data_IF_076096677801
#
_entry.id   IF_076096677801
#
_cell.length_a   1.000
_cell.length_b   1.000
_cell.length_c   1.000
_cell.angle_alpha   90.00
_cell.angle_beta   90.00
_cell.angle_gamma   90.00
#
_symmetry.space_group_name_H-M   'P 1'
#
loop_
_entity.id
_entity.type
_entity.pdbx_description
1 polymer ?
#
# COMPACT_ATOMS: atom_id res chain seq x y z
N UNK A 1 -1.73 9.76 -5.68
CA UNK A 1 -1.12 8.64 -5.60
C UNK A 1 0.50 8.86 -5.66
N UNK A 2 1.29 8.10 -5.25
CA UNK A 2 2.99 7.95 -5.19
C UNK A 2 3.85 7.18 -6.03
N UNK A 3 4.99 7.45 -6.04
CA UNK A 3 6.31 6.42 -6.37
C UNK A 3 6.70 6.59 -5.72
N UNK A 4 7.65 5.12 -4.70
CA UNK A 4 8.78 5.31 -3.47
C UNK A 4 9.45 4.16 -3.79
N UNK A 5 10.68 3.84 -3.76
CA UNK A 5 11.55 2.63 -3.28
C UNK A 5 12.40 2.71 -2.60
N UNK A 6 12.00 1.22 -1.89
CA UNK A 6 13.66 1.10 -1.29
C UNK A 6 14.58 -0.13 -1.42
N UNK A 7 16.10 -0.02 -2.03
CA UNK A 7 16.96 -1.28 -3.15
C UNK A 7 17.68 -1.12 -1.53
N UNK A 8 17.80 -2.46 -1.33
CA UNK A 8 19.00 -2.71 -0.30
C UNK A 8 19.60 -3.89 -0.73
N UNK A 9 21.20 -3.64 -0.61
CA UNK A 9 22.15 -4.61 -0.32
C UNK A 9 23.29 -4.60 1.17
N UNK A 10 24.10 -5.67 1.27
CA UNK A 10 25.28 -5.47 2.12
C UNK A 10 25.79 -4.59 2.47
N UNK A 11 26.06 -3.20 1.63
CA UNK A 11 26.86 -2.44 1.93
C UNK A 11 25.88 -0.87 2.31
N UNK A 12 24.59 -0.85 1.34
CA UNK A 12 23.87 0.02 2.03
C UNK A 12 22.78 -0.36 1.32
N UNK A 13 21.48 0.99 2.21
CA UNK A 13 20.32 1.30 1.16
C UNK A 13 19.90 2.88 0.60
N UNK A 14 19.37 2.14 -0.67
CA UNK A 14 18.93 3.24 -1.41
C UNK A 14 17.67 3.55 -1.47
N UNK A 15 17.32 4.79 -0.69
CA UNK A 15 15.90 5.43 -0.86
C UNK A 15 15.37 6.76 -1.69
N UNK A 16 14.22 6.06 -2.37
CA UNK A 16 14.16 7.13 -3.81
C UNK A 16 12.40 7.53 -3.31
N UNK A 17 12.12 8.47 -3.59
CA UNK A 17 10.43 9.21 -3.72
C UNK A 17 10.08 10.26 -4.51
N UNK A 18 9.51 10.18 -5.16
CA UNK A 18 8.87 11.04 -6.21
C UNK A 18 7.89 12.37 -5.17
N UNK A 19 7.59 13.33 -5.67
CA UNK A 19 7.14 14.40 -4.84
C UNK A 19 5.82 14.86 -5.06
N UNK A 20 4.85 13.91 -6.54
CA UNK A 20 3.66 14.49 -6.78
C UNK A 20 2.74 13.68 -5.57
N UNK A 21 1.55 14.77 -5.43
CA UNK A 21 0.45 14.68 -4.79
C UNK A 21 -0.97 15.06 -4.95
N UNK A 22 -1.99 14.28 -5.56
CA UNK A 22 -3.12 14.33 -5.73
C UNK A 22 -3.90 14.43 -4.49
N UNK A 23 -4.70 16.18 -4.96
CA UNK A 23 -5.76 16.62 -4.20
C UNK A 23 -7.19 16.95 -4.45
N UNK A 24 -8.05 15.69 -3.55
CA UNK A 24 -9.57 15.94 -4.36
C UNK A 24 -9.84 15.25 -5.23
N UNK A 25 -11.20 15.21 -5.94
CA UNK A 25 -11.75 14.19 -6.79
C UNK A 25 -11.48 14.76 -8.42
N UNK A 26 -11.11 15.87 -8.23
CA UNK A 26 -10.85 16.92 -10.07
C UNK A 26 -9.42 17.19 -10.14
N UNK A 27 -8.36 16.27 -9.40
CA UNK A 27 -7.31 15.81 -9.28
C UNK A 27 -5.81 17.56 -9.73
N UNK A 28 -6.54 18.58 -8.43
CA UNK A 28 -5.16 18.88 -8.26
C UNK A 28 -3.37 18.53 -8.22
N UNK A 29 -2.97 18.37 -9.27
CA UNK A 29 -1.55 17.86 -8.85
C UNK A 29 -0.28 18.37 -8.03
N UNK A 30 0.19 18.62 -7.17
CA UNK A 30 0.90 19.37 -6.40
C UNK A 30 2.08 18.64 -6.35
N UNK A 31 3.40 19.22 -6.89
CA UNK A 31 4.73 18.49 -6.80
C UNK A 31 5.83 18.66 -6.43
N UNK A 32 5.46 19.21 -5.14
CA UNK A 32 6.15 19.89 -4.60
C UNK A 32 5.93 19.18 -2.86
N UNK A 33 5.69 17.70 -2.42
CA UNK A 33 5.51 17.06 -1.03
C UNK A 33 6.79 16.48 -0.51
N UNK A 34 7.55 16.71 0.38
CA UNK A 34 7.88 15.53 0.89
C UNK A 34 7.54 14.01 1.58
N UNK A 35 8.38 13.23 1.23
CA UNK A 35 7.91 12.31 1.05
C UNK A 35 9.29 11.13 1.76
N UNK A 36 10.48 11.77 1.33
CA UNK A 36 11.67 10.68 2.06
C UNK A 36 11.75 11.69 2.93
N UNK A 37 12.62 11.17 4.41
CA UNK A 37 13.23 11.93 5.64
C UNK A 37 14.03 10.53 6.21
N UNK A 38 14.60 11.55 7.06
CA UNK A 38 15.65 11.07 8.14
C UNK A 38 15.08 10.60 9.16
N UNK A 39 14.87 9.31 9.58
CA UNK A 39 13.87 9.25 11.13
C UNK A 39 14.59 9.53 12.34
N UNK A 40 15.78 9.40 12.12
CA UNK A 40 16.62 9.73 13.79
C UNK A 40 17.81 10.89 12.83
N UNK A 41 18.27 11.93 14.13
CA UNK A 41 19.55 12.88 14.08
C UNK A 41 20.47 12.03 13.55
N UNK A 42 21.18 11.29 14.80
CA UNK A 42 22.35 10.41 14.63
C UNK A 42 22.35 8.91 13.92
N UNK A 43 21.41 8.19 14.33
CA UNK A 43 20.77 6.49 14.04
C UNK A 43 20.87 6.65 12.49
N UNK A 44 21.17 5.93 11.60
CA UNK A 44 20.97 5.51 10.07
C UNK A 44 20.25 4.95 9.66
N UNK A 45 18.68 5.54 10.18
CA UNK A 45 17.70 5.42 9.86
C UNK A 45 16.82 6.62 9.16
N UNK A 46 16.07 5.53 7.86
CA UNK A 46 15.13 6.68 6.56
C UNK A 46 13.63 6.00 7.22
N UNK A 47 12.58 7.31 6.67
CA UNK A 47 11.55 6.33 6.37
C UNK A 47 11.05 7.45 4.76
N UNK A 48 10.14 6.44 4.14
CA UNK A 48 9.49 6.83 3.03
C UNK A 48 7.67 6.75 3.76
N UNK A 49 7.01 7.75 3.44
CA UNK A 49 5.51 7.92 3.24
C UNK A 49 4.86 8.37 1.89
N UNK A 50 3.92 7.61 1.78
CA UNK A 50 2.81 7.50 0.46
C UNK A 50 1.24 7.21 1.22
N UNK A 51 1.02 6.77 0.03
CA UNK A 51 -0.71 7.24 -0.10
C UNK A 51 -0.97 8.38 0.56
N UNK A 52 -1.93 8.25 1.40
CA UNK A 52 -2.72 9.23 2.23
C UNK A 52 -1.74 10.48 2.74
N UNK A 53 -1.75 11.66 2.59
CA UNK A 53 -1.10 12.52 2.79
C UNK A 53 -1.10 12.79 4.68
N UNK A 54 -2.10 13.04 4.92
CA UNK A 54 -2.45 12.97 6.84
C UNK A 54 -2.54 11.48 7.30
N UNK A 55 -2.49 11.55 8.18
CA UNK A 55 -3.28 10.36 9.43
C UNK A 55 -4.37 10.78 10.43
N UNK A 56 -5.47 10.38 10.32
CA UNK A 56 -6.55 11.10 10.75
C UNK A 56 -6.62 12.72 11.01
N UNK A 57 -6.29 13.03 9.91
CA UNK A 57 -6.30 14.93 9.47
C UNK A 57 -4.85 15.35 9.66
N UNK A 58 -4.54 14.35 10.65
CA UNK A 58 -3.05 15.23 10.82
C UNK A 58 -1.79 14.69 9.96
N UNK A 59 -1.06 15.93 9.00
CA UNK A 59 -0.08 15.68 8.39
C UNK A 59 1.23 14.96 8.30
N UNK A 60 1.17 13.64 7.27
CA UNK A 60 2.41 12.61 7.68
C UNK A 60 3.44 13.61 8.11
N UNK A 61 3.86 14.26 7.27
CA UNK A 61 5.16 15.28 7.65
C UNK A 61 5.52 15.80 8.97
N UNK A 62 4.46 16.04 9.67
CA UNK A 62 4.20 16.94 10.59
C UNK A 62 4.92 15.51 12.09
N UNK A 63 3.70 14.58 11.36
CA UNK A 63 3.99 13.22 12.74
C UNK A 63 5.31 12.83 12.73
N UNK A 64 5.88 12.66 11.56
CA UNK A 64 7.68 12.06 11.51
C UNK A 64 8.94 13.08 11.74
N UNK A 65 8.56 14.67 11.61
CA UNK A 65 9.49 15.30 12.26
C UNK A 65 8.88 15.72 13.81
N UNK A 66 7.96 15.63 14.43
CA UNK A 66 7.85 15.57 15.86
C UNK A 66 8.22 14.10 16.58
N UNK A 67 7.82 13.12 15.66
CA UNK A 67 8.36 11.49 16.58
C UNK A 67 10.20 12.23 16.45
N UNK A 68 10.93 12.44 15.05
CA UNK A 68 12.36 12.69 15.45
C UNK A 68 12.84 13.45 15.93
N UNK A 69 11.82 14.50 16.57
CA UNK A 69 12.50 15.65 17.56
C UNK A 69 12.28 15.06 18.98
N UNK A 70 11.13 13.81 18.89
CA UNK A 70 11.02 12.82 20.88
C UNK A 70 12.35 12.32 20.31
N UNK A 71 12.67 11.30 19.70
CA UNK A 71 13.73 10.38 19.48
C UNK A 71 14.78 10.85 19.57
N UNK A 72 15.44 12.14 19.77
CA UNK A 72 16.44 12.98 20.02
C UNK A 72 17.56 11.89 19.52
N UNK A 73 18.34 11.72 20.55
CA UNK A 73 19.93 11.07 20.16
C UNK A 73 19.74 10.00 20.76
N UNK A 74 18.44 9.00 21.10
CA UNK A 74 18.13 7.52 21.49
C UNK A 74 18.40 6.83 20.29
N UNK A 75 19.45 5.81 20.28
CA UNK A 75 19.51 4.80 19.54
C UNK A 75 19.18 3.58 20.24
N UNK A 76 18.76 2.23 19.13
CA UNK A 76 18.33 1.19 19.26
C UNK A 76 19.16 0.22 19.16
N UNK A 77 19.04 -1.32 19.26
CA UNK A 77 19.88 -2.12 18.79
C UNK A 77 19.75 -2.82 17.33
N UNK A 78 17.89 -2.68 17.16
CA UNK A 78 17.59 -3.34 16.17
C UNK A 78 16.69 -2.22 15.47
N UNK A 79 16.20 -2.30 13.86
CA UNK A 79 15.96 -1.57 13.35
C UNK A 79 14.43 -1.62 14.07
N UNK A 80 13.60 -2.89 14.19
CA UNK A 80 12.67 -3.06 14.63
C UNK A 80 11.89 -2.33 15.93
N UNK A 81 13.17 -1.98 16.85
CA UNK A 81 12.60 -1.25 17.87
C UNK A 81 12.53 -0.02 17.47
N UNK A 82 13.17 0.60 16.71
CA UNK A 82 12.80 1.94 16.22
C UNK A 82 11.69 1.78 15.61
N UNK A 83 10.76 0.86 14.62
CA UNK A 83 9.36 0.74 14.64
C UNK A 83 8.72 0.44 15.56
N UNK A 84 8.65 0.09 15.97
CA UNK A 84 8.01 -0.37 17.84
C UNK A 84 7.93 0.94 18.49
N UNK A 85 9.17 1.69 18.95
CA UNK A 85 9.00 3.07 19.70
C UNK A 85 7.71 4.00 18.39
N UNK A 86 8.34 4.63 17.32
CA UNK A 86 7.12 4.98 16.06
C UNK A 86 6.29 4.33 16.66
N UNK A 87 5.58 3.09 16.13
CA UNK A 87 4.08 2.62 16.33
C UNK A 87 3.55 3.00 18.04
N UNK A 88 4.33 2.94 19.20
CA UNK A 88 4.35 3.16 20.33
C UNK A 88 3.85 4.60 20.56
N UNK A 89 4.33 5.85 19.84
CA UNK A 89 4.51 6.88 20.15
C UNK A 89 3.19 7.46 19.33
N UNK A 90 2.80 6.92 18.22
CA UNK A 90 1.11 7.06 17.28
C UNK A 90 0.33 6.69 18.00
N UNK A 91 0.46 5.86 19.32
CA UNK A 91 -0.48 5.07 19.97
C UNK A 91 -0.70 6.25 21.63
N UNK A 92 0.13 6.14 21.74
CA UNK A 92 0.58 7.32 23.24
C UNK A 92 0.17 8.19 22.68
N UNK A 93 0.80 9.18 21.64
CA UNK A 93 0.53 10.83 21.54
C UNK A 93 -0.70 10.38 20.93
N UNK A 94 -1.48 9.97 20.75
CA UNK A 94 -2.77 9.97 20.30
C UNK A 94 -3.43 11.28 20.88
N UNK A 95 -3.23 11.75 21.52
CA UNK A 95 -4.05 13.50 21.97
C UNK A 95 -3.96 14.63 20.51
N UNK A 96 -2.82 13.81 19.62
CA UNK A 96 -3.29 14.47 17.74
C UNK A 96 -4.48 13.85 17.07
N UNK A 97 -4.73 12.88 17.81
CA UNK A 97 -5.71 11.83 16.50
C UNK A 97 -7.40 11.68 18.00
N UNK A 98 -7.20 12.32 19.01
CA UNK A 98 -8.26 12.05 20.11
C UNK A 98 -9.79 12.48 19.96
N UNK A 99 -9.94 13.31 18.66
CA UNK A 99 -11.50 13.96 18.22
C UNK A 99 -12.02 12.61 18.41
N UNK A 100 -12.85 12.59 18.58
CA UNK A 100 -13.97 11.33 17.87
C UNK A 100 -14.45 11.45 16.43
N UNK A 101 -14.46 13.12 16.22
CA UNK A 101 -14.94 13.18 15.12
C UNK A 101 -13.53 12.47 13.81
N UNK A 102 -12.64 12.89 13.92
CA UNK A 102 -11.37 11.82 13.58
C UNK A 102 -11.21 10.20 13.84
N UNK A 103 -11.44 9.55 14.78
CA UNK A 103 -12.13 8.60 14.44
C UNK A 103 -13.30 7.59 13.74
N UNK A 104 -14.57 8.62 13.79
CA UNK A 104 -15.74 8.68 12.71
C UNK A 104 -15.42 8.77 11.15
N UNK A 105 -14.35 9.64 10.97
CA UNK A 105 -14.25 10.26 9.69
C UNK A 105 -13.70 9.20 9.15
N UNK A 106 -12.18 8.69 9.81
CA UNK A 106 -11.78 7.28 9.70
C UNK A 106 -12.49 5.77 9.04
N UNK A 107 -13.75 5.54 10.18
CA UNK A 107 -14.56 4.73 9.89
C UNK A 107 -14.96 4.67 8.86
N UNK A 108 -15.82 5.90 8.53
CA UNK A 108 -16.74 6.20 7.59
C UNK A 108 -16.37 6.50 6.26
N UNK A 109 -14.65 6.44 5.88
CA UNK A 109 -14.00 6.36 4.83
C UNK A 109 -14.04 4.86 4.42
N UNK A 110 -13.56 3.93 5.67
CA UNK A 110 -13.93 2.60 5.48
C UNK A 110 -15.10 2.12 4.98
N UNK A 111 -15.81 2.25 5.73
CA UNK A 111 -17.10 2.20 5.34
C UNK A 111 -17.71 2.59 3.59
N UNK A 112 -17.45 3.55 3.79
CA UNK A 112 -17.80 4.43 2.51
C UNK A 112 -17.26 3.64 0.75
N UNK A 113 -15.90 3.33 1.49
CA UNK A 113 -15.12 2.45 0.30
C UNK A 113 -15.51 0.92 -0.18
N UNK A 114 -15.85 0.34 1.08
CA UNK A 114 -16.49 -1.09 0.86
C UNK A 114 -17.60 -0.77 0.22
N UNK A 115 -18.19 0.32 0.47
CA UNK A 115 -19.98 0.88 0.10
C UNK A 115 -19.85 1.00 -1.72
N UNK A 116 -18.70 1.57 -2.07
CA UNK A 116 -18.55 1.98 -3.19
C UNK A 116 -18.09 0.91 -4.26
N UNK A 117 -17.20 -0.63 -3.57
CA UNK A 117 -16.95 -1.67 -4.19
C UNK A 117 -18.29 -2.20 -4.34
N UNK A 118 -19.50 -2.31 -3.30
CA UNK A 118 -20.77 -3.14 -3.91
C UNK A 118 -21.15 -2.26 -4.84
N UNK A 119 -21.32 -1.46 -4.49
CA UNK A 119 -22.54 -0.60 -5.70
C UNK A 119 -21.64 -0.37 -7.28
N UNK A 120 -19.74 -0.80 -7.23
CA UNK A 120 -19.48 -1.29 -8.39
C UNK A 120 -19.49 -2.37 -8.91
N UNK A 121 -19.88 -3.63 -8.04
CA UNK A 121 -20.29 -4.99 -8.18
C UNK A 121 -21.92 -5.40 -8.74
N UNK A 122 -22.59 -4.57 -8.54
CA UNK A 122 -23.73 -4.69 -8.75
C UNK A 122 -23.76 -4.17 -10.08
N UNK A 123 -23.20 -2.58 -10.59
CA UNK A 123 -23.32 -1.97 -11.88
C UNK A 123 -22.59 -3.04 -12.96
N UNK A 124 -21.49 -3.63 -12.14
CA UNK A 124 -20.78 -4.25 -13.31
C UNK A 124 -21.88 -6.10 -13.82
N UNK A 125 -22.13 -6.24 -13.16
CA UNK A 125 -22.78 -7.31 -12.79
C UNK A 125 -24.53 -6.89 -13.61
N UNK A 126 -25.27 -6.29 -13.45
CA UNK A 126 -26.25 -5.39 -14.41
C UNK A 126 -25.49 -5.17 -15.53
N UNK A 127 -24.33 -4.79 -15.81
CA UNK A 127 -24.09 -4.41 -17.15
C UNK A 127 -24.11 -5.25 -18.06
N UNK A 128 -23.39 -6.51 -17.09
CA UNK A 128 -23.15 -7.81 -17.98
C UNK A 128 -24.06 -8.61 -18.38
N UNK A 129 -25.57 -8.93 -17.19
CA UNK A 129 -26.94 -9.38 -17.55
C UNK A 129 -27.48 -8.66 -18.69
N UNK A 130 -27.52 -7.44 -18.90
CA UNK A 130 -28.11 -6.31 -20.06
C UNK A 130 -27.29 -7.11 -21.36
N UNK A 131 -26.23 -6.99 -20.98
CA UNK A 131 -25.50 -7.41 -22.52
C UNK A 131 -25.95 -8.35 -23.08
N UNK A 132 -25.89 -9.55 -22.22
CA UNK A 132 -26.10 -11.00 -22.25
C UNK A 132 -28.03 -10.95 -22.80
N UNK A 133 -28.43 -10.44 -22.27
CA UNK A 133 -30.10 -10.74 -22.12
C UNK A 133 -30.94 -9.80 -23.60
N UNK A 134 -29.93 -8.74 -23.61
CA UNK A 134 -30.54 -8.47 -24.67
C UNK A 134 -31.67 -7.13 -24.66
N UNK A 135 -32.50 -7.35 -23.49
CA UNK A 135 -33.43 -7.10 -22.90
C UNK A 135 -33.11 -6.22 -21.70
N UNK A 136 -34.32 -5.53 -21.73
CA UNK A 136 -34.39 -4.31 -20.10
C UNK A 136 -34.77 -5.85 -19.03
N UNK A 137 -33.55 -5.26 -17.64
CA UNK A 137 -33.62 -6.59 -16.90
C UNK A 137 -34.98 -6.52 -16.05
N UNK A 138 -35.45 -7.68 -15.35
CA UNK A 138 -37.20 -7.39 -14.91
C UNK A 138 -36.63 -7.26 -13.21
N UNK A 139 -37.68 -7.29 -12.40
CA UNK A 139 -37.29 -7.07 -11.08
C UNK A 139 -36.87 -8.29 -10.06
N UNK A 140 -37.06 -9.57 -10.39
CA UNK A 140 -36.71 -10.35 -10.28
C UNK A 140 -34.91 -10.69 -10.52
N UNK A 141 -34.57 -10.49 -11.62
CA UNK A 141 -32.83 -10.24 -12.30
C UNK A 141 -32.38 -9.53 -11.55
N UNK A 142 -32.72 -8.04 -11.19
CA UNK A 142 -32.16 -7.28 -10.54
C UNK A 142 -32.24 -7.35 -8.55
N UNK A 143 -32.92 -8.24 -7.96
CA UNK A 143 -32.78 -8.98 -7.06
C UNK A 143 -31.57 -9.95 -6.83
N UNK A 144 -31.60 -10.86 -7.73
CA UNK A 144 -30.58 -11.83 -7.82
C UNK A 144 -29.10 -10.90 -8.01
N UNK A 145 -29.33 -9.96 -8.74
CA UNK A 145 -28.04 -8.85 -9.14
C UNK A 145 -27.49 -8.39 -7.79
N UNK A 146 -28.39 -7.96 -7.31
CA UNK A 146 -27.89 -7.37 -5.72
C UNK A 146 -27.68 -8.08 -4.83
N UNK A 147 -28.10 -9.39 -4.71
CA UNK A 147 -28.18 -10.85 -3.65
C UNK A 147 -26.21 -11.03 -4.04
N UNK A 148 -25.94 -11.27 -5.34
CA UNK A 148 -24.55 -11.45 -6.48
C UNK A 148 -23.85 -10.55 -5.93
N UNK A 149 -24.08 -9.32 -5.80
CA UNK A 149 -23.30 -8.31 -5.39
C UNK A 149 -22.92 -8.11 -3.91
N UNK A 150 -23.94 -8.69 -3.00
CA UNK A 150 -23.79 -8.88 -1.28
C UNK A 150 -23.12 -9.70 -1.29
N UNK A 151 -23.25 -11.51 -1.86
CA UNK A 151 -22.29 -12.30 -1.80
C UNK A 151 -20.73 -11.84 -2.22
N UNK A 152 -20.75 -11.21 -3.14
CA UNK A 152 -19.16 -10.59 -3.60
C UNK A 152 -18.80 -10.12 -2.42
N UNK A 153 -19.30 -9.09 -2.05
CA UNK A 153 -18.90 -8.15 -0.82
C UNK A 153 -18.34 -8.97 0.21
N UNK A 154 -19.58 -10.02 1.29
CA UNK A 154 -19.37 -10.97 2.21
C UNK A 154 -17.89 -11.58 2.22
N UNK A 155 -17.85 -12.11 0.86
CA UNK A 155 -16.74 -12.90 0.13
C UNK A 155 -15.47 -12.53 0.21
N UNK A 156 -15.46 -10.93 -0.65
CA UNK A 156 -14.06 -10.31 -0.30
C UNK A 156 -13.45 -10.02 1.54
N UNK A 157 -14.90 -9.73 2.52
CA UNK A 157 -14.62 -9.56 3.97
C UNK A 157 -14.10 -10.68 4.49
N UNK A 158 -14.65 -12.46 4.13
CA UNK A 158 -14.29 -13.30 4.49
C UNK A 158 -13.07 -14.04 4.10
N UNK A 159 -12.49 -13.26 3.12
CA UNK A 159 -11.28 -13.73 2.46
C UNK A 159 -9.64 -13.09 3.04
N UNK A 160 -10.45 -12.45 3.61
CA UNK A 160 -8.85 -11.12 4.14
C UNK A 160 -8.81 -11.90 5.80
N UNK A 161 -7.58 -11.62 5.75
CA UNK A 161 -6.79 -12.56 7.09
C UNK A 161 -7.29 -11.78 8.01
N UNK A 162 -8.17 -12.21 8.94
CA UNK A 162 -8.54 -11.88 10.45
C UNK A 162 -7.27 -11.65 11.13
N UNK A 163 -7.26 -10.64 11.91
CA UNK A 163 -6.38 -10.78 13.12
C UNK A 163 -6.98 -10.92 14.72
N UNK A 164 -6.14 -11.90 15.46
CA UNK A 164 -6.69 -12.40 16.71
C UNK A 164 -6.41 -10.88 17.77
N UNK A 165 -5.66 -10.22 17.27
CA UNK A 165 -5.26 -8.98 18.67
C UNK A 165 -6.06 -7.96 18.35
N UNK A 166 -6.85 -7.97 17.08
CA UNK A 166 -8.08 -6.91 17.52
C UNK A 166 -9.23 -7.12 17.55
N UNK A 167 -9.79 -6.51 18.24
CA UNK A 167 -11.42 -6.21 18.59
C UNK A 167 -12.38 -4.84 18.50
N UNK A 168 -11.72 -4.59 17.34
CA UNK A 168 -12.21 -3.75 16.71
C UNK A 168 -13.95 -3.45 16.50
N UNK A 169 -13.75 -4.74 15.65
CA UNK A 169 -15.32 -4.95 14.98
C UNK A 169 -16.44 -4.87 16.02
N UNK A 170 -16.52 -5.60 17.00
CA UNK A 170 -17.36 -5.34 18.58
C UNK A 170 -17.64 -3.59 18.84
N UNK A 171 -16.64 -3.17 18.63
CA UNK A 171 -16.48 -1.79 19.23
C UNK A 171 -17.29 -1.16 18.37
N UNK A 172 -16.87 -1.15 16.96
CA UNK A 172 -17.64 -0.56 15.38
C UNK A 172 -19.19 -0.80 15.47
N UNK A 173 -19.35 -2.12 15.75
CA UNK A 173 -20.70 -2.52 15.72
C UNK A 173 -21.79 -2.15 17.13
N UNK A 174 -20.92 -2.00 18.02
CA UNK A 174 -21.63 -1.08 18.81
C UNK A 174 -21.87 0.69 19.00
N UNK A 175 -20.45 1.15 17.88
CA UNK A 175 -20.68 2.50 18.27
C UNK A 175 -21.41 3.17 16.84
N UNK A 176 -21.10 2.25 15.90
CA UNK A 176 -21.72 2.81 14.14
C UNK A 176 -22.20 2.26 13.97
N UNK A 177 -22.79 1.00 13.76
CA UNK A 177 -23.35 0.16 13.24
C UNK A 177 -25.19 0.52 13.00
N UNK A 178 -25.54 1.65 13.71
CA UNK A 178 -26.77 2.02 13.57
C UNK A 178 -26.70 3.07 12.78
N UNK A 179 -25.71 4.34 12.72
CA UNK A 179 -24.88 4.93 11.38
C UNK A 179 -24.71 4.47 10.09
N UNK A 180 -24.61 3.03 9.96
CA UNK A 180 -24.09 2.72 8.71
C UNK A 180 -25.22 2.51 8.30
N UNK A 181 -25.89 1.69 9.17
CA UNK A 181 -27.56 1.45 8.26
C UNK A 181 -28.44 2.54 7.70
N UNK A 182 -28.24 3.78 8.43
CA UNK A 182 -29.07 5.20 8.61
C UNK A 182 -28.57 5.48 7.00
N UNK A 183 -27.14 5.79 7.01
CA UNK A 183 -26.18 6.43 5.62
C UNK A 183 -26.62 5.22 4.04
N UNK A 184 -26.57 3.74 4.41
CA UNK A 184 -26.63 3.13 3.40
C UNK A 184 -28.32 3.66 2.87
N UNK A 185 -29.41 3.38 3.88
CA UNK A 185 -30.84 3.94 3.73
C UNK A 185 -31.11 5.22 2.78
N UNK A 186 -29.65 6.17 3.52
CA UNK A 186 -30.25 8.01 2.42
C UNK A 186 -29.67 7.87 1.33
N UNK A 187 -29.04 6.35 0.76
CA UNK A 187 -28.14 6.36 -0.36
C UNK A 187 -28.66 6.37 -1.40
N UNK A 188 -29.73 6.79 -2.45
CA UNK A 188 -30.18 6.81 -3.93
C UNK A 188 -29.82 5.52 -4.75
N UNK A 189 -28.28 5.55 -4.42
CA UNK A 189 -27.65 4.65 -5.47
C UNK A 189 -27.59 3.36 -5.01
N UNK A 190 -27.76 3.02 -3.49
CA UNK A 190 -27.97 1.85 -2.98
C UNK A 190 -29.48 1.06 -2.34
N UNK A 191 -30.55 1.71 -2.79
CA UNK A 191 -32.02 1.76 -2.67
C UNK A 191 -32.39 0.54 -3.42
N UNK A 192 -31.38 -0.59 -4.30
CA UNK A 192 -31.49 -1.59 -4.48
C UNK A 192 -31.64 -2.66 -3.70
N UNK A 193 -30.99 -2.23 -2.18
CA UNK A 193 -30.81 -3.68 -1.30
C UNK A 193 -32.31 -3.34 -0.63
N UNK A 194 -32.33 -4.82 0.04
CA UNK A 194 -33.11 -5.25 1.25
C UNK A 194 -33.23 -4.55 2.51
N UNK A 195 -33.79 -4.50 3.54
CA UNK A 195 -33.10 -4.36 4.92
C UNK A 195 -32.50 -5.08 5.59
N UNK A 196 -33.03 -6.63 4.77
CA UNK A 196 -32.09 -7.85 6.01
C UNK A 196 -30.46 -7.63 4.91
N UNK A 197 -30.13 -7.55 3.46
CA UNK A 197 -29.22 -6.69 2.75
C UNK A 197 -28.46 -5.96 3.69
N UNK A 198 -28.84 -4.84 3.73
CA UNK A 198 -28.13 -3.80 4.52
C UNK A 198 -27.72 -3.89 5.91
N UNK A 199 -28.60 -4.88 6.92
CA UNK A 199 -28.28 -5.14 7.90
C UNK A 199 -26.95 -6.08 7.79
N UNK A 200 -26.52 -7.36 7.11
CA UNK A 200 -26.22 -8.23 6.69
C UNK A 200 -24.49 -7.35 6.30
N UNK A 201 -24.72 -6.52 5.52
CA UNK A 201 -23.63 -5.87 5.03
C UNK A 201 -22.98 -4.92 5.49
N UNK A 202 -23.78 -4.11 6.34
CA UNK A 202 -23.17 -2.82 7.39
C UNK A 202 -23.20 -4.00 8.44
N UNK A 203 -23.05 -5.05 9.40
CA UNK A 203 -22.42 -6.03 10.18
C UNK A 203 -21.09 -6.44 9.38
N UNK A 204 -20.84 -7.15 8.48
CA UNK A 204 -20.07 -7.65 8.19
C UNK A 204 -18.93 -6.44 7.55
N UNK A 205 -19.56 -5.32 7.31
CA UNK A 205 -18.59 -4.08 7.09
C UNK A 205 -17.68 -3.91 8.57
N UNK A 206 -18.46 -3.75 10.11
CA UNK A 206 -17.81 -4.04 11.37
C UNK A 206 -16.49 -5.12 11.44
N UNK A 207 -16.89 -6.25 11.01
CA UNK A 207 -16.26 -7.59 11.35
C UNK A 207 -14.67 -6.87 10.00
N UNK A 208 -14.86 -5.91 9.27
CA UNK A 208 -13.67 -5.71 8.60
C UNK A 208 -11.95 -4.77 9.27
N UNK A 209 -12.96 -4.40 9.90
CA UNK A 209 -11.97 -3.79 11.30
C UNK A 209 -10.95 -4.74 11.87
N UNK A 210 -11.40 -5.83 12.23
CA UNK A 210 -10.54 -7.07 12.46
C UNK A 210 -9.26 -7.96 11.39
N UNK A 211 -9.28 -6.90 10.44
CA UNK A 211 -8.59 -7.73 9.36
C UNK A 211 -7.70 -6.73 9.07
N UNK A 212 -6.63 -7.28 8.19
CA UNK A 212 -5.62 -6.22 7.42
C UNK A 212 -6.34 -5.63 5.84
N UNK A 213 -7.59 -5.50 5.90
CA UNK A 213 -7.78 -4.69 5.23
C UNK A 213 -7.54 -3.25 5.09
N UNK A 214 -6.72 -2.90 4.54
CA UNK A 214 -6.54 -1.11 4.15
C UNK A 214 -7.01 -0.15 2.88
N UNK A 215 -7.97 -0.40 2.45
CA UNK A 215 -8.39 -0.04 1.28
C UNK A 215 -9.14 0.97 2.27
N UNK A 216 -9.26 2.47 1.67
CA UNK A 216 -10.00 3.27 1.98
C UNK A 216 -9.64 4.76 3.62
N UNK A 217 -7.98 4.39 3.07
CA UNK A 217 -7.39 5.23 4.15
C UNK A 217 -6.23 5.08 5.10
N UNK A 218 -5.27 4.00 4.67
CA UNK A 218 -4.03 4.01 5.05
C UNK A 218 -2.78 5.17 4.58
N UNK A 219 -2.12 5.26 5.52
CA UNK A 219 -0.85 6.11 5.26
C UNK A 219 0.35 4.80 5.24
N UNK A 220 0.91 4.73 4.31
CA UNK A 220 2.04 4.24 3.48
C UNK A 220 3.18 4.13 4.56
N UNK A 221 3.94 3.92 5.34
CA UNK A 221 5.08 3.99 5.73
C UNK A 221 6.21 3.00 5.68
N UNK A 222 7.52 3.24 5.11
CA UNK A 222 8.70 2.06 4.66
C UNK A 222 9.71 2.80 5.88
N UNK A 223 9.98 2.34 6.85
CA UNK A 223 11.39 2.62 7.62
C UNK A 223 12.28 1.76 7.17
N UNK A 224 13.50 2.28 6.71
CA UNK A 224 14.53 1.62 6.46
C UNK A 224 15.73 1.78 7.08
N UNK A 225 17.16 0.65 7.54
CA UNK A 225 18.15 1.61 7.76
C UNK A 225 18.62 0.20 9.08
N UNK A 226 19.38 0.33 10.29
CA UNK A 226 19.99 -0.34 10.74
C UNK A 226 19.89 0.40 12.76
N UNK A 227 19.73 -0.64 13.40
CA UNK A 227 19.76 -0.53 14.55
C UNK A 227 21.25 -0.74 14.86
N UNK A 228 21.47 -0.55 16.13
CA UNK A 228 23.12 -0.32 16.93
C UNK A 228 24.24 -1.74 16.87
N UNK A 229 23.07 -2.66 17.04
CA UNK A 229 23.87 -4.18 16.83
C UNK A 229 23.66 -4.78 15.55
N UNK A 230 23.13 -4.24 13.99
CA UNK A 230 22.63 -4.74 13.38
C UNK A 230 24.21 -4.26 12.25
N UNK A 231 24.45 -5.43 11.42
CA UNK A 231 25.56 -5.08 10.70
C UNK A 231 25.13 -5.07 9.16
N UNK A 232 23.96 -5.58 8.97
CA UNK A 232 22.89 -5.58 7.40
C UNK A 232 22.39 -4.85 7.87
N UNK A 233 21.27 -4.29 6.71
CA UNK A 233 20.38 -3.32 6.65
C UNK A 233 18.72 -3.96 6.53
N UNK A 234 17.55 -3.39 6.94
CA UNK A 234 16.85 -3.85 7.72
C UNK A 234 15.71 -2.87 6.83
N UNK A 235 14.32 -3.77 6.52
CA UNK A 235 13.27 -2.65 5.62
C UNK A 235 12.03 -3.57 6.76
N UNK A 236 11.35 -2.39 6.99
CA UNK A 236 10.02 -2.66 7.60
C UNK A 236 8.73 -1.94 6.96
N UNK A 237 8.08 -2.35 6.50
CA UNK A 237 7.19 -1.91 5.71
C UNK A 237 5.81 -2.05 6.05
N UNK A 238 5.08 -0.47 5.98
CA UNK A 238 3.84 -0.43 7.40
C UNK A 238 2.39 0.45 6.52
N UNK A 239 1.76 -0.32 6.58
CA UNK A 239 -0.08 0.36 6.67
C UNK A 239 -0.29 0.67 7.47
N UNK A 240 -0.69 1.90 7.96
CA UNK A 240 -1.34 2.87 9.29
C UNK A 240 -2.28 3.52 8.80
N UNK A 241 -3.30 2.77 9.24
CA UNK A 241 -4.83 3.18 9.06
C UNK A 241 -5.61 4.53 10.22
N UNK A 242 -5.26 4.10 10.94
CA UNK A 242 -6.05 4.95 12.54
C UNK A 242 -6.03 4.75 13.89
N UNK A 243 -6.46 5.09 14.72
CA UNK A 243 -6.61 5.09 16.25
C UNK A 243 -8.03 4.65 16.26
N UNK A 244 -8.34 3.40 16.70
CA UNK A 244 -9.87 3.33 17.00
C UNK A 244 -9.99 2.92 18.25
N UNK A 245 -11.12 3.06 19.17
CA UNK A 245 -10.93 3.31 20.50
C UNK A 245 -9.43 3.17 21.44
N UNK A 246 -8.91 3.99 21.35
CA UNK A 246 -7.55 4.39 21.45
C UNK A 246 -6.45 3.70 21.19
N UNK A 247 -6.65 2.60 20.42
CA UNK A 247 -5.81 1.89 19.77
C UNK A 247 -5.17 1.98 18.25
N UNK A 248 -4.19 1.74 17.83
CA UNK A 248 -3.57 2.09 16.64
C UNK A 248 -3.54 0.77 15.87
N UNK A 249 -4.35 0.78 14.57
CA UNK A 249 -4.88 -0.16 13.46
C UNK A 249 -3.81 0.11 12.36
N UNK A 250 -3.06 -0.55 12.29
CA UNK A 250 -1.72 -1.06 11.17
C UNK A 250 -1.58 -2.25 10.98
N UNK A 251 -0.98 -2.34 9.55
CA UNK A 251 -0.73 -3.78 8.99
C UNK A 251 0.92 -4.22 9.09
N UNK A 252 1.51 -5.14 9.12
CA UNK A 252 2.81 -5.40 8.38
C UNK A 252 2.81 -5.93 6.83
N UNK A 253 3.30 -4.82 5.72
CA UNK A 253 3.10 -5.12 4.43
C UNK A 253 4.30 -6.35 4.15
N UNK A 254 5.65 -5.87 4.61
CA UNK A 254 6.32 -6.85 4.47
C UNK A 254 7.61 -5.80 5.26
N UNK A 255 8.62 -6.97 5.71
CA UNK A 255 9.82 -7.19 6.25
C UNK A 255 10.58 -8.01 5.83
N UNK A 256 12.15 -7.10 5.31
CA UNK A 256 12.98 -7.34 4.45
C UNK A 256 14.43 -7.34 5.22
N UNK A 257 15.25 -8.34 5.52
CA UNK A 257 16.58 -8.21 5.92
C UNK A 257 17.53 -9.16 5.25
N UNK A 258 18.21 -7.97 5.27
CA UNK A 258 19.60 -8.60 4.65
C UNK A 258 20.61 -9.37 5.25
N UNK A 259 21.05 -10.43 4.75
CA UNK A 259 21.96 -11.68 5.28
C UNK A 259 22.79 -12.42 4.33
N UNK A 260 23.42 -13.37 5.11
CA UNK A 260 24.18 -14.22 4.56
C UNK A 260 23.19 -14.86 2.94
N UNK A 261 22.07 -15.08 3.43
CA UNK A 261 21.18 -15.59 2.35
C UNK A 261 20.37 -15.11 1.38
N UNK A 262 19.82 -14.05 2.42
CA UNK A 262 19.64 -12.82 1.22
C UNK A 262 19.86 -11.43 1.16
N UNK A 263 20.98 -11.86 -0.03
CA UNK A 263 21.92 -10.92 -0.33
C UNK A 263 21.82 -8.94 -0.74
N UNK A 264 20.31 -8.99 -1.86
CA UNK A 264 19.51 -7.90 -1.56
C UNK A 264 18.15 -7.80 -1.97
N UNK A 265 17.67 -6.88 -1.76
CA UNK A 265 16.09 -6.48 -1.64
C UNK A 265 15.63 -5.15 -2.15
N UNK A 266 14.52 -5.80 -3.50
CA UNK A 266 14.16 -4.60 -4.16
C UNK A 266 12.76 -4.26 -3.52
N UNK A 267 11.96 -3.70 -3.23
CA UNK A 267 10.73 -2.96 -2.41
C UNK A 267 10.19 -1.88 -2.76
N UNK A 268 9.14 -2.42 -3.89
CA UNK A 268 8.82 -1.24 -4.97
C UNK A 268 7.72 -0.97 -3.71
N UNK A 269 6.94 0.48 -3.79
CA UNK A 269 6.70 1.49 -2.46
C UNK A 269 5.03 2.20 -4.07
N UNK A 270 4.01 2.21 -2.99
CA UNK A 270 3.17 2.63 -3.82
C UNK A 270 3.04 2.36 -4.90
N UNK A 271 2.75 3.08 -6.21
CA UNK A 271 2.53 2.79 -7.54
C UNK A 271 3.83 1.72 -8.09
N UNK A 272 3.54 0.20 -7.52
CA UNK A 272 4.50 -0.59 -7.99
C UNK A 272 4.26 -1.67 -9.47
N UNK A 273 3.07 -1.25 -9.88
CA UNK A 273 2.43 -1.92 -10.97
C UNK A 273 3.96 -1.94 -12.14
N UNK A 274 4.68 -0.74 -12.68
CA UNK A 274 5.57 -0.17 -13.52
C UNK A 274 6.80 -0.92 -13.01
N UNK A 275 7.29 -0.78 -11.82
CA UNK A 275 8.13 -1.59 -11.02
C UNK A 275 8.41 -2.82 -10.98
N UNK A 276 7.01 -3.39 -11.18
CA UNK A 276 7.17 -4.96 -11.17
C UNK A 276 6.73 -5.64 -12.16
N UNK A 277 6.44 -4.65 -13.66
CA UNK A 277 6.59 -4.95 -14.74
C UNK A 277 7.93 -5.29 -15.45
N UNK A 278 8.69 -3.87 -14.66
CA UNK A 278 10.43 -4.29 -15.10
C UNK A 278 11.02 -5.39 -14.22
N UNK A 279 10.95 -5.70 -13.06
CA UNK A 279 11.17 -6.50 -12.44
C UNK A 279 11.20 -8.17 -12.81
N UNK A 280 9.99 -8.58 -12.92
CA UNK A 280 9.37 -9.31 -13.50
C UNK A 280 8.69 -9.78 -14.61
N UNK A 281 8.88 -8.78 -15.96
CA UNK A 281 9.00 -9.17 -16.85
C UNK A 281 7.62 -8.62 -17.31
N UNK A 282 6.66 -9.23 -16.69
CA UNK A 282 4.70 -9.47 -16.61
C UNK A 282 4.35 -8.19 -15.56
N UNK A 283 3.66 -7.90 -16.54
CA UNK A 283 2.67 -7.41 -15.68
C UNK A 283 1.55 -7.89 -14.91
N UNK A 284 1.40 -7.94 -13.37
CA UNK A 284 0.55 -8.60 -12.56
C UNK A 284 -1.32 -8.72 -13.28
N UNK A 285 -1.71 -7.53 -13.62
CA UNK A 285 -2.95 -6.89 -14.14
C UNK A 285 -3.01 -7.95 -15.38
N UNK A 286 -1.93 -7.99 -16.38
CA UNK A 286 -1.78 -8.91 -17.42
C UNK A 286 -2.07 -10.83 -16.75
N UNK A 287 -1.20 -11.56 -15.81
CA UNK A 287 -1.57 -12.64 -15.10
C UNK A 287 -2.69 -12.85 -14.39
N UNK A 288 -3.19 -11.61 -14.07
CA UNK A 288 -5.12 -11.30 -13.18
C UNK A 288 -5.56 -12.00 -14.71
N UNK A 289 -5.74 -10.89 -15.40
CA UNK A 289 -6.57 -11.49 -17.03
C UNK A 289 -6.53 -12.75 -17.36
N UNK A 290 -5.79 -13.01 -17.39
CA UNK A 290 -5.25 -14.32 -17.98
C UNK A 290 -5.42 -15.85 -17.23
N UNK A 291 -5.80 -14.86 -15.89
CA UNK A 291 -6.31 -16.35 -14.82
C UNK A 291 -7.49 -16.22 -14.67
N UNK A 292 -8.30 -15.37 -15.59
CA UNK A 292 -9.65 -15.11 -14.82
C UNK A 292 -10.57 -15.39 -16.25
N UNK A 293 -9.68 -15.37 -17.66
CA UNK A 293 -10.00 -15.61 -18.87
C UNK A 293 -9.44 -17.19 -19.52
N UNK A 294 -8.95 -17.45 -19.43
CA UNK A 294 -8.72 -19.24 -19.24
C UNK A 294 -9.14 -19.91 -18.89
N UNK A 295 -10.14 -19.83 -17.67
CA UNK A 295 -11.21 -20.79 -17.26
C UNK A 295 -12.74 -20.37 -18.14
N UNK A 296 -13.08 -19.12 -18.50
CA UNK A 296 -13.76 -19.04 -19.43
C UNK A 296 -13.54 -19.45 -20.83
N UNK A 297 -12.69 -19.35 -21.33
CA UNK A 297 -12.21 -20.37 -22.40
C UNK A 297 -12.39 -21.69 -22.64
N UNK A 298 -12.43 -22.63 -21.54
CA UNK A 298 -12.56 -23.58 -21.22
C UNK A 298 -13.90 -24.15 -21.06
N UNK A 299 -14.34 -23.63 -20.50
CA UNK A 299 -16.07 -23.52 -19.93
C UNK A 299 -16.87 -23.50 -21.39
N UNK A 300 -16.54 -22.63 -22.27
CA UNK A 300 -16.95 -22.26 -23.39
C UNK A 300 -16.93 -23.48 -24.57
N UNK A 301 -15.53 -23.65 -24.29
CA UNK A 301 -14.86 -25.21 -25.22
C UNK A 301 -15.89 -26.15 -24.68
N UNK A 302 -16.00 -26.48 -23.55
CA UNK A 302 -16.43 -28.13 -22.74
C UNK A 302 -18.42 -27.57 -23.10
N UNK A 303 -18.35 -26.27 -22.89
CA UNK A 303 -20.21 -26.67 -23.52
C UNK A 303 -20.38 -26.39 -24.78
N UNK A 304 -19.62 -26.27 -26.10
CA UNK A 304 -19.66 -26.95 -27.33
C UNK A 304 -19.33 -28.09 -27.35
N UNK A 305 -18.70 -28.90 -26.44
CA UNK A 305 -19.19 -30.33 -26.93
C UNK A 305 -20.55 -31.03 -26.70
N UNK A 306 -21.12 -32.07 -26.73
CA UNK A 306 -22.08 -32.26 -27.13
C UNK A 306 -21.55 -33.45 -25.79
N UNK A 307 -22.77 -33.53 -24.88
CA UNK A 307 -22.35 -33.92 -23.82
C UNK A 307 -22.45 -35.98 -24.03
N UNK A 308 -22.82 -36.37 -24.98
CA UNK A 308 -23.10 -37.57 -25.56
C UNK A 308 -21.85 -38.41 -25.87
N UNK A 309 -20.81 -37.05 -25.74
CA UNK A 309 -19.02 -37.44 -25.83
C UNK A 309 -18.61 -38.19 -24.43
N UNK A 310 -19.29 -37.76 -23.41
CA UNK A 310 -19.13 -37.46 -22.00
C UNK A 310 -18.95 -38.94 -21.55
N UNK A 311 -18.53 -40.04 -21.23
CA UNK A 311 -19.24 -40.46 -20.07
C UNK A 311 -19.77 -40.12 -18.80
N UNK A 312 -21.17 -40.64 -18.58
CA UNK A 312 -21.69 -40.06 -17.42
C UNK A 312 -21.31 -39.70 -16.11
N UNK A 313 -20.92 -38.38 -15.90
CA UNK A 313 -20.03 -37.66 -14.92
C UNK A 313 -18.77 -37.02 -14.87
N UNK A 314 -18.37 -37.89 -16.03
CA UNK A 314 -17.07 -37.48 -16.01
C UNK A 314 -16.87 -36.00 -16.99
N UNK A 315 -17.62 -34.71 -17.62
CA UNK A 315 -17.31 -33.58 -17.83
C UNK A 315 -16.90 -32.87 -16.79
N UNK A 316 -17.16 -33.16 -15.43
CA UNK A 316 -16.84 -32.45 -14.22
C UNK A 316 -15.62 -32.40 -14.12
N UNK A 317 -15.45 -33.67 -14.15
CA UNK A 317 -14.01 -34.21 -13.67
C UNK A 317 -13.29 -33.83 -14.92
N UNK A 318 -13.51 -33.60 -15.51
CA UNK A 318 -12.89 -32.90 -17.04
C UNK A 318 -12.44 -31.51 -16.80
N UNK A 319 -13.49 -31.05 -16.67
CA UNK A 319 -13.50 -29.89 -15.97
C UNK A 319 -12.65 -29.22 -14.66
N UNK A 320 -12.86 -30.04 -13.56
CA UNK A 320 -12.00 -29.92 -12.76
C UNK A 320 -10.30 -30.01 -12.90
N UNK A 321 -9.74 -30.99 -14.08
CA UNK A 321 -8.82 -31.28 -14.15
C UNK A 321 -8.45 -30.06 -15.39
N UNK A 322 -9.03 -29.28 -15.68
CA UNK A 322 -8.98 -28.10 -16.98
C UNK A 322 -8.64 -26.98 -15.85
N UNK A 323 -9.47 -26.90 -14.99
CA UNK A 323 -8.94 -25.92 -14.32
C UNK A 323 -7.62 -25.66 -12.67
N UNK A 324 -7.36 -27.06 -13.04
CA UNK A 324 -6.11 -27.51 -11.94
C UNK A 324 -5.10 -27.17 -13.49
N UNK A 325 -5.17 -27.67 -14.77
CA UNK A 325 -4.07 -27.02 -15.79
C UNK A 325 -3.73 -25.62 -15.47
N UNK A 326 -4.90 -24.95 -16.08
CA UNK A 326 -4.86 -23.39 -15.76
C UNK A 326 -3.79 -22.47 -14.49
N UNK A 327 -4.19 -23.69 -12.95
CA UNK A 327 -3.19 -22.80 -12.22
C UNK A 327 -1.83 -23.55 -12.04
N UNK A 328 -1.82 -24.35 -12.70
CA UNK A 328 -0.18 -24.77 -13.59
C UNK A 328 0.58 -24.07 -14.52
N UNK A 329 -0.45 -23.36 -15.16
CA UNK A 329 0.77 -22.61 -16.29
C UNK A 329 0.63 -21.14 -15.63
N UNK A 330 -0.26 -20.68 -14.82
CA UNK A 330 -0.02 -19.31 -14.35
C UNK A 330 1.46 -19.54 -13.71
N UNK A 331 1.42 -21.01 -12.58
CA UNK A 331 2.76 -21.36 -11.37
C UNK A 331 3.99 -21.00 -12.58
N UNK A 332 3.67 -21.92 -13.45
CA UNK A 332 4.85 -22.01 -14.15
C UNK A 332 5.13 -20.60 -14.62
N UNK A 333 4.45 -19.90 -15.40
CA UNK A 333 4.78 -18.46 -15.93
C UNK A 333 4.89 -17.49 -14.75
N UNK A 334 4.47 -17.45 -13.56
CA UNK A 334 5.05 -16.83 -12.33
C UNK A 334 6.61 -17.39 -11.56
N UNK A 335 6.88 -18.30 -11.91
CA UNK A 335 8.01 -19.35 -11.36
C UNK A 335 9.67 -19.24 -12.66
N UNK A 336 8.82 -18.91 -14.09
CA UNK A 336 9.50 -18.53 -15.47
C UNK A 336 9.79 -17.11 -14.65
N UNK A 337 8.79 -16.10 -14.93
CA UNK A 337 9.38 -14.53 -14.84
C UNK A 337 10.50 -14.61 -13.70
N UNK A 338 9.92 -15.08 -12.11
CA UNK A 338 10.94 -15.08 -10.61
C UNK A 338 12.64 -15.12 -11.36
N UNK A 339 12.51 -16.61 -11.85
CA UNK A 339 13.69 -17.20 -12.33
C UNK A 339 14.48 -16.33 -13.17
N UNK A 340 14.18 -15.83 -14.49
CA UNK A 340 14.39 -15.37 -15.65
C UNK A 340 14.58 -13.99 -15.50
N UNK A 341 13.98 -13.50 -14.56
CA UNK A 341 14.12 -11.77 -15.03
C UNK A 341 14.41 -11.18 -13.21
N UNK A 342 13.48 -11.86 -12.09
CA UNK A 342 13.87 -11.23 -10.91
C UNK A 342 15.21 -11.18 -10.67
N UNK A 343 15.37 -12.65 -10.39
CA UNK A 343 16.72 -13.33 -9.41
C UNK A 343 17.90 -12.94 -10.20
N UNK A 344 17.99 -12.53 -11.84
CA UNK A 344 19.49 -12.00 -12.11
C UNK A 344 19.75 -10.58 -11.98
N UNK A 345 18.36 -9.67 -11.82
CA UNK A 345 18.78 -8.28 -11.51
C UNK A 345 18.76 -8.43 -9.41
N UNK A 346 18.29 -9.01 -8.76
CA UNK A 346 18.76 -9.36 -7.67
C UNK A 346 19.95 -9.47 -7.22
N UNK A 347 20.59 -10.28 -7.90
CA UNK A 347 21.69 -10.85 -8.33
C UNK A 347 22.90 -9.43 -8.24
N UNK A 348 22.62 -8.96 -9.48
CA UNK A 348 23.06 -7.70 -9.80
C UNK A 348 23.12 -6.53 -8.98
N UNK A 349 22.44 -6.48 -8.31
CA UNK A 349 22.05 -5.91 -6.99
C UNK A 349 22.91 -5.90 -5.84
N UNK A 350 22.93 -7.07 -5.54
CA UNK A 350 23.91 -7.34 -4.24
C UNK A 350 25.04 -7.10 -4.58
N UNK A 351 26.24 -6.51 -5.55
CA UNK A 351 26.94 -6.14 -6.21
C UNK A 351 27.25 -5.04 -6.21
N UNK A 352 25.89 -3.93 -6.46
CA UNK A 352 26.30 -2.69 -6.76
C UNK A 352 27.40 -2.15 -6.25
N UNK A 353 27.86 -0.98 -6.55
CA UNK A 353 28.62 0.17 -5.55
C UNK A 353 27.30 0.93 -4.90
N UNK A 354 27.72 1.69 -3.91
CA UNK A 354 26.84 2.87 -3.53
C UNK A 354 26.24 3.48 -4.37
N UNK A 355 26.83 4.29 -5.13
CA UNK A 355 26.22 5.59 -6.12
C UNK A 355 25.14 4.55 -7.05
N UNK A 356 25.60 3.55 -7.70
CA UNK A 356 24.49 2.97 -8.27
C UNK A 356 23.59 2.11 -7.75
N UNK A 357 23.64 1.80 -6.38
CA UNK A 357 22.32 1.68 -6.02
C UNK A 357 21.37 3.12 -6.12
N UNK A 358 21.73 4.28 -5.97
CA UNK A 358 20.97 5.63 -5.90
C UNK A 358 20.67 5.73 -7.52
N UNK A 359 20.90 5.64 -7.98
CA UNK A 359 21.02 5.50 -9.68
C UNK A 359 19.85 4.51 -10.11
N UNK A 360 20.21 3.60 -9.52
CA UNK A 360 18.81 2.42 -10.20
C UNK A 360 17.45 3.17 -9.21
N UNK A 361 17.55 3.13 -8.00
CA UNK A 361 16.61 3.79 -7.08
C UNK A 361 15.58 4.76 -8.14
N UNK A 362 16.44 5.79 -8.38
CA UNK A 362 16.27 6.86 -8.48
C UNK A 362 15.56 7.05 -10.61
N UNK A 363 16.36 5.64 -11.21
CA UNK A 363 16.15 5.71 -12.62
C UNK A 363 14.33 4.81 -12.66
N UNK A 364 13.91 3.82 -11.56
CA UNK A 364 12.81 3.09 -11.45
C UNK A 364 11.98 4.01 -11.10
N UNK A 365 12.15 5.38 -10.44
CA UNK A 365 11.36 6.37 -9.79
C UNK A 365 10.84 7.30 -11.59
N UNK A 366 11.74 7.53 -12.27
CA UNK A 366 12.27 8.18 -13.27
C UNK A 366 10.91 7.15 -14.50
N UNK A 367 11.31 5.87 -14.45
CA UNK A 367 10.31 5.09 -15.59
C UNK A 367 8.72 5.22 -15.15
N UNK A 368 8.60 5.01 -13.43
CA UNK A 368 7.56 5.40 -13.24
C UNK A 368 6.66 6.33 -13.65
N UNK A 369 7.35 7.75 -13.72
CA UNK A 369 6.94 8.83 -14.01
C UNK A 369 6.93 9.10 -15.17
N UNK A 370 7.38 8.64 -16.18
CA UNK A 370 7.14 8.51 -17.15
C UNK A 370 6.18 7.65 -18.00
N UNK A 371 6.24 6.46 -17.63
CA UNK A 371 4.83 5.80 -17.66
C UNK A 371 3.53 6.63 -17.64
N UNK A 372 3.34 7.05 -16.29
CA UNK A 372 2.22 8.13 -16.00
C UNK A 372 2.03 9.22 -16.88
N UNK A 373 3.43 9.73 -17.57
CA UNK A 373 2.86 11.01 -18.19
C UNK A 373 1.99 10.28 -19.80
N UNK A 374 2.91 9.21 -20.09
CA UNK A 374 2.72 9.05 -21.88
C UNK A 374 1.66 7.85 -21.74
N UNK A 375 0.63 7.48 -20.25
CA UNK A 375 -0.14 7.36 -21.00
C UNK A 375 -1.11 7.88 -21.05
N UNK A 376 -2.43 7.26 -21.86
CA UNK A 376 -3.56 7.67 -22.22
C UNK A 376 -4.83 7.37 -20.85
N UNK A 377 -4.77 6.88 -19.98
CA UNK A 377 -5.53 6.85 -18.98
C UNK A 377 -6.11 7.64 -18.25
N UNK A 378 -6.62 7.05 -17.04
CA UNK A 378 -7.42 8.54 -16.44
C UNK A 378 -6.01 8.55 -15.28
N UNK A 379 -5.28 8.13 -15.29
CA UNK A 379 -4.05 8.23 -14.51
C UNK A 379 -2.91 9.62 -14.37
N UNK A 380 -2.77 9.98 -15.71
CA UNK A 380 -2.72 10.90 -16.27
C UNK A 380 -1.65 12.16 -14.95
N UNK A 381 -0.38 11.92 -14.56
CA UNK A 381 0.36 12.90 -13.75
C UNK A 381 0.31 12.39 -12.32
N UNK A 382 -0.13 11.81 -11.89
CA UNK A 382 0.01 11.10 -10.55
C UNK A 382 1.36 10.56 -9.75
N UNK A 383 2.44 10.83 -10.59
CA UNK A 383 3.67 10.53 -10.12
C UNK A 383 4.23 11.59 -11.29
N UNK A 384 5.10 12.13 -10.26
CA UNK A 384 6.09 12.96 -10.78
C UNK A 384 6.86 14.30 -9.54
N UNK A 385 7.06 15.28 -10.34
CA UNK A 385 8.22 16.59 -9.73
C UNK A 385 9.56 16.00 -9.50
N UNK A 386 10.26 17.00 -8.29
CA UNK A 386 11.65 16.30 -8.14
C UNK A 386 11.44 14.80 -7.22
N UNK A 387 12.72 14.38 -7.45
CA UNK A 387 12.42 13.13 -7.11
C UNK A 387 13.94 13.41 -5.85
N UNK A 388 13.15 13.09 -4.81
CA UNK A 388 14.27 13.13 -3.32
C UNK A 388 14.95 11.73 -3.86
N UNK A 389 16.33 11.47 -3.30
CA UNK A 389 17.04 10.57 -3.31
C UNK A 389 18.08 10.33 -1.88
N UNK A 390 18.15 9.18 -0.81
CA UNK A 390 19.02 9.42 0.30
C UNK A 390 19.72 7.80 0.18
N UNK A 391 21.02 7.76 0.81
CA UNK A 391 21.87 6.40 0.75
C UNK A 391 21.77 6.47 2.42
N UNK A 392 21.77 5.33 3.07
CA UNK A 392 21.90 4.87 4.20
C UNK A 392 23.12 3.88 4.63
N UNK A 393 23.89 4.32 5.04
CA UNK A 393 25.31 3.31 5.36
C UNK A 393 24.90 3.13 6.83
N UNK A 394 25.76 2.17 7.43
CA UNK A 394 25.85 1.88 8.59
C UNK A 394 27.26 2.48 8.81
N UNK A 395 28.34 3.03 8.51
CA UNK A 395 29.04 3.83 8.36
C UNK A 395 28.98 5.50 8.11
N UNK A 396 28.32 5.91 7.24
CA UNK A 396 27.94 7.05 6.98
C UNK A 396 26.77 7.61 7.20
N UNK A 397 25.99 6.88 7.99
CA UNK A 397 24.28 7.17 8.33
C UNK A 397 23.78 7.41 7.39
N UNK A 398 22.83 8.70 7.46
CA UNK A 398 21.81 8.71 6.53
C UNK A 398 22.17 9.81 5.95
N UNK A 399 22.17 10.10 4.47
CA UNK A 399 23.02 11.21 3.20
C UNK A 399 22.11 11.55 2.48
N UNK A 400 21.90 12.77 2.14
CA UNK A 400 20.95 13.01 0.97
C UNK A 400 22.01 13.13 -0.11
N UNK A 401 21.63 12.67 -1.09
CA UNK A 401 21.70 12.73 -2.86
C UNK A 401 21.02 13.72 -3.19
N UNK A 402 20.04 13.81 -3.37
CA UNK A 402 19.00 14.89 -4.32
C UNK A 402 18.04 14.94 -3.47
N UNK A 403 17.92 16.11 -3.23
CA UNK A 403 16.77 17.09 -2.09
C UNK A 403 16.26 18.14 -2.81
N UNK A 404 14.59 17.99 -2.56
CA UNK A 404 14.43 19.33 -3.16
C UNK A 404 14.08 20.35 -1.90
N UNK A 405 13.82 21.84 -2.11
CA UNK A 405 14.02 22.65 -1.17
C UNK A 405 12.47 23.41 -1.96
N UNK A 406 11.74 23.81 -0.64
CA UNK A 406 10.74 24.84 -1.23
C UNK A 406 12.01 26.35 -1.42
N UNK A 407 12.22 27.15 -0.77
CA UNK A 407 13.34 28.08 -0.73
C UNK A 407 14.42 27.62 -1.03
N UNK A 408 14.97 29.40 -1.41
CA UNK A 408 16.45 29.34 -1.65
C UNK A 408 17.03 29.27 -0.39
N UNK A 409 18.69 28.76 -0.49
CA UNK A 409 19.64 28.79 0.43
C UNK A 409 20.03 30.18 0.41
N UNK A 410 20.15 31.24 -0.50
CA UNK A 410 20.76 32.16 -0.58
C UNK A 410 19.85 33.38 0.18
N UNK A 411 18.41 33.21 1.06
CA UNK A 411 17.49 34.09 1.25
C UNK A 411 17.47 33.30 2.85
N UNK A 412 17.87 31.77 3.16
CA UNK A 412 17.86 30.95 4.47
C UNK A 412 19.53 30.89 4.88
N UNK A 413 20.41 31.73 5.51
CA UNK A 413 21.71 31.07 5.31
C UNK A 413 21.33 30.71 6.93
N UNK A 414 20.44 31.51 7.84
CA UNK A 414 20.14 31.16 9.30
C UNK A 414 19.45 29.22 9.56
N UNK A 415 18.79 28.65 8.69
CA UNK A 415 18.34 28.34 8.61
C UNK A 415 19.38 26.76 8.12
N UNK A 416 20.10 27.04 7.30
CA UNK A 416 21.27 26.42 7.31
C UNK A 416 22.41 26.32 8.19
N UNK A 417 22.80 27.38 9.12
CA UNK A 417 23.66 27.35 10.28
C UNK A 417 22.89 26.89 11.58
N UNK A 418 21.47 27.08 11.88
CA UNK A 418 20.85 26.10 12.66
C UNK A 418 20.79 24.59 12.85
N UNK A 419 20.73 23.99 11.47
CA UNK A 419 20.39 22.74 11.36
C UNK A 419 21.42 21.91 11.13
N UNK A 420 22.50 22.70 10.27
CA UNK A 420 24.21 22.26 9.84
C UNK A 420 25.18 22.33 10.50
N UNK A 421 25.80 24.02 11.07
CA UNK A 421 26.39 23.78 11.18
C UNK A 421 26.80 24.26 13.03
N UNK A 422 25.30 24.07 14.00
CA UNK A 422 25.48 24.13 15.56
C UNK A 422 25.72 23.08 16.28
N UNK A 423 26.50 21.83 15.63
CA UNK A 423 27.20 20.67 15.55
C UNK A 423 28.35 21.14 16.37
N UNK A 424 29.31 22.06 15.81
CA UNK A 424 30.80 21.85 16.53
C UNK A 424 31.04 22.71 17.69
N UNK A 425 29.63 24.18 17.99
CA UNK A 425 30.06 24.41 19.15
C UNK A 425 30.08 23.63 20.70
N UNK A 426 28.82 22.51 20.39
CA UNK A 426 28.90 21.88 21.45
C UNK A 426 29.36 20.86 22.18
N UNK A 427 30.77 20.47 21.28
CA UNK A 427 31.64 19.89 22.03
C UNK A 427 32.72 21.09 22.43
N UNK A 428 32.39 21.39 23.44
CA UNK A 428 32.98 22.29 24.24
C UNK A 428 34.54 21.83 24.76
N UNK A 429 35.60 22.66 23.92
CA UNK A 429 36.75 22.13 25.07
C UNK A 429 36.89 22.90 26.10
N UNK A 430 36.90 22.17 27.15
CA UNK A 430 37.18 22.23 28.36
C UNK A 430 39.07 21.97 28.57
N UNK A 431 39.13 23.29 28.72
CA UNK A 431 40.55 23.51 28.30
C UNK A 431 40.65 23.14 30.12
N UNK A 432 41.42 22.51 30.30
CA UNK A 432 42.22 21.88 32.25
C UNK A 432 43.20 23.58 31.94
#
# INVERSE_FOLDING_TARGET
>A
MSAGICIMNRNAIALAADSAVTVGDHAAIHNSANKLFSLSRIAPVGVIVYANASLMTVPIEIIVKQYKKQLGDKVFPKLKDYVDDFLRYLEVKSSFFRFDLNEQSYVLQVFSDLMCGLLGDYNNFKAIAQKNSGKPLDEEELRKIATDAVNSTITLVNSIKKRTEYDYGKYIEGKYLSLFIELVKKDENLQFLTDEQIQEVCKKTCELYDTDFDRGGYVGVAIAGYGEDEIYPHLVHLHIGGVINNKLKYSVVESAEISENNTASIAPLAQTDVMQTFLFGINDQFITDLSNEIPKQIDACLNSIDDSFFASGKKSVVHAQMNNVTGRIIQHMTETAGNNYMRPIIQSVASLPIEELALLAESMINITSLRRKVAIDRNIGTVGGPIDVSIISKGDGFIWLKRKHYFDRKYNPQYFYSHFEKREEDNGYEEK
#
